data_IF_595505100769
#
_entry.id   IF_595505100769
#
_cell.length_a   1.000
_cell.length_b   1.000
_cell.length_c   1.000
_cell.angle_alpha   90.00
_cell.angle_beta   90.00
_cell.angle_gamma   90.00
#
_symmetry.space_group_name_H-M   'P 1'
#
loop_
_entity.id
_entity.type
_entity.pdbx_description
1 polymer ?
#
# COMPACT_ATOMS: atom_id res chain seq x y z
N UNK A 1 -38.53 31.81 34.18
CA UNK A 1 -37.58 31.15 33.03
C UNK A 1 -37.48 32.84 31.69
N UNK A 2 -36.42 32.77 31.14
CA UNK A 2 -35.63 33.64 30.97
C UNK A 2 -36.51 33.30 29.04
N UNK A 3 -37.28 34.06 28.34
CA UNK A 3 -37.24 33.68 27.24
C UNK A 3 -36.47 34.71 26.02
N UNK A 4 -35.54 33.32 25.95
CA UNK A 4 -34.47 33.71 24.73
C UNK A 4 -35.23 34.11 23.43
N UNK A 5 -35.80 35.64 22.75
CA UNK A 5 -36.16 36.22 21.72
C UNK A 5 -34.90 36.59 21.09
N UNK A 6 -34.35 35.36 19.88
CA UNK A 6 -33.75 35.21 19.54
C UNK A 6 -34.06 36.25 17.71
N UNK A 7 -33.67 37.00 17.75
CA UNK A 7 -33.83 37.75 16.51
C UNK A 7 -33.53 36.70 15.33
N UNK A 8 -34.38 37.00 13.77
CA UNK A 8 -34.68 35.95 12.74
C UNK A 8 -33.86 36.34 11.89
N UNK A 9 -32.84 37.34 12.28
CA UNK A 9 -31.08 37.38 11.40
C UNK A 9 -30.09 36.77 12.05
N UNK A 10 -30.39 36.14 13.58
CA UNK A 10 -28.99 35.39 14.25
C UNK A 10 -29.23 34.69 13.81
N UNK A 11 -30.57 33.58 14.03
CA UNK A 11 -31.49 32.75 14.05
C UNK A 11 -31.00 31.91 12.19
N UNK A 12 -31.35 32.63 11.44
CA UNK A 12 -30.27 32.41 9.61
C UNK A 12 -29.04 32.01 9.61
N UNK A 13 -28.07 33.15 10.51
CA UNK A 13 -26.53 33.01 10.28
C UNK A 13 -26.05 31.81 11.60
N UNK A 14 -26.58 31.44 12.52
CA UNK A 14 -26.44 30.17 12.91
C UNK A 14 -26.60 28.90 12.52
N UNK A 15 -27.99 29.14 11.62
CA UNK A 15 -28.42 28.02 10.55
C UNK A 15 -27.46 27.66 9.80
N UNK A 16 -27.04 29.15 8.81
CA UNK A 16 -25.92 28.80 7.76
C UNK A 16 -24.38 27.98 8.49
N UNK A 17 -23.99 28.38 9.75
CA UNK A 17 -22.88 28.07 10.26
C UNK A 17 -22.92 26.45 10.44
N UNK A 18 -23.93 26.06 10.80
CA UNK A 18 -24.32 24.64 11.24
C UNK A 18 -24.05 24.11 9.45
N UNK A 19 -24.86 24.60 8.76
CA UNK A 19 -25.10 23.81 7.44
C UNK A 19 -23.11 23.91 6.55
N UNK A 20 -22.56 25.02 6.62
CA UNK A 20 -20.71 25.22 6.19
C UNK A 20 -20.04 24.14 7.47
N UNK A 21 -20.50 24.05 8.48
CA UNK A 21 -19.75 23.48 9.55
C UNK A 21 -19.50 21.75 9.41
N UNK A 22 -21.12 21.31 8.72
CA UNK A 22 -21.47 20.40 8.35
C UNK A 22 -20.89 19.97 7.08
N UNK A 23 -20.61 20.30 5.80
CA UNK A 23 -20.14 20.25 4.59
C UNK A 23 -18.39 20.63 5.29
N UNK A 24 -18.18 21.03 5.88
CA UNK A 24 -16.72 21.13 6.30
C UNK A 24 -16.28 20.06 6.82
N UNK A 25 -17.19 19.36 7.62
CA UNK A 25 -16.56 17.80 8.39
C UNK A 25 -17.07 16.66 7.48
N UNK A 26 -17.88 17.08 6.61
CA UNK A 26 -18.10 15.72 5.50
C UNK A 26 -16.69 15.45 4.54
N UNK A 27 -16.64 16.83 4.13
CA UNK A 27 -15.68 16.72 3.20
C UNK A 27 -13.91 16.26 3.93
N UNK A 28 -13.82 16.69 5.08
CA UNK A 28 -12.44 16.34 5.68
C UNK A 28 -13.08 15.17 6.24
N UNK A 29 -13.41 14.32 6.38
CA UNK A 29 -13.97 12.94 6.69
C UNK A 29 -13.96 12.13 5.38
N UNK A 30 -14.46 12.40 4.47
CA UNK A 30 -13.91 11.60 3.12
C UNK A 30 -12.86 11.86 2.78
N UNK A 31 -11.48 12.64 3.11
CA UNK A 31 -10.13 13.32 2.62
C UNK A 31 -9.39 12.05 3.65
N UNK A 32 -9.53 11.99 4.81
CA UNK A 32 -9.01 11.19 5.62
C UNK A 32 -9.52 9.52 5.10
N UNK A 33 -11.19 8.90 5.37
CA UNK A 33 -11.18 7.80 4.91
C UNK A 33 -10.30 7.13 4.04
N UNK A 34 -9.82 8.51 2.85
CA UNK A 34 -9.15 7.60 1.37
C UNK A 34 -7.58 6.99 1.75
N UNK A 35 -7.18 7.06 3.06
CA UNK A 35 -5.92 6.49 3.61
C UNK A 35 -6.31 5.15 4.48
N UNK A 36 -6.59 3.89 3.81
CA UNK A 36 -6.37 2.65 4.23
C UNK A 36 -4.79 2.28 4.44
N UNK A 37 -4.56 2.00 6.08
CA UNK A 37 -3.56 1.19 6.43
C UNK A 37 -3.63 -0.27 5.83
N UNK A 38 -2.58 -0.89 5.52
CA UNK A 38 -2.67 -2.40 4.71
C UNK A 38 -1.43 -2.97 5.12
N UNK A 39 -1.28 -4.10 5.50
CA UNK A 39 -0.26 -5.27 5.99
C UNK A 39 0.25 -6.29 5.25
N UNK A 40 0.87 -6.68 4.52
CA UNK A 40 1.09 -7.57 4.52
C UNK A 40 2.48 -8.61 5.17
N UNK A 41 2.24 -9.82 5.91
CA UNK A 41 3.15 -10.66 6.83
C UNK A 41 3.00 -11.80 6.27
N UNK A 42 4.37 -12.37 6.66
CA UNK A 42 4.13 -13.85 6.56
C UNK A 42 5.75 -14.29 7.76
N UNK A 43 5.42 -15.34 8.36
CA UNK A 43 6.73 -15.68 9.32
C UNK A 43 7.02 -14.17 10.10
N UNK A 44 8.16 -14.08 9.93
CA UNK A 44 8.70 -12.73 10.92
C UNK A 44 8.98 -12.16 10.11
N UNK A 45 8.23 -11.70 8.96
CA UNK A 45 8.32 -10.42 8.00
C UNK A 45 6.89 -9.81 7.73
N UNK A 46 7.01 -8.28 7.87
CA UNK A 46 5.83 -7.49 8.16
C UNK A 46 6.17 -6.43 7.56
N UNK A 47 4.80 -5.78 6.11
CA UNK A 47 5.33 -4.94 5.54
C UNK A 47 4.11 -3.98 5.66
N UNK A 48 4.42 -2.44 6.17
CA UNK A 48 2.78 -1.92 6.42
C UNK A 48 3.49 -1.01 5.01
N UNK A 49 2.11 -0.79 4.71
CA UNK A 49 2.04 0.03 3.20
C UNK A 49 0.22 1.14 3.35
N UNK A 50 0.51 1.79 2.86
CA UNK A 50 -0.16 2.98 2.44
C UNK A 50 -0.95 3.08 0.82
N UNK A 51 -2.31 3.15 0.68
CA UNK A 51 -2.37 3.64 -0.55
C UNK A 51 -3.52 4.53 -0.46
N UNK A 52 -3.50 5.52 -0.94
CA UNK A 52 -4.66 6.94 -1.60
C UNK A 52 -5.56 6.09 -2.66
N UNK A 53 -7.04 5.94 -2.45
CA UNK A 53 -7.99 5.26 -3.74
C UNK A 53 -8.19 4.37 -3.39
N UNK A 54 -9.99 4.04 -3.80
CA UNK A 54 -10.05 3.44 -4.73
C UNK A 54 -10.46 2.98 -5.75
N UNK A 55 -9.10 3.61 -6.10
CA UNK A 55 -9.72 3.69 -7.88
C UNK A 55 -8.75 2.08 -8.59
N UNK A 56 -9.91 1.62 -8.89
CA UNK A 56 -9.25 0.41 -9.69
C UNK A 56 -7.93 0.36 -10.94
N UNK A 57 -6.81 0.04 -10.54
CA UNK A 57 -5.46 0.50 -11.41
C UNK A 57 -4.06 0.49 -10.73
N UNK A 58 -4.38 1.93 -9.52
CA UNK A 58 -3.46 1.79 -8.83
C UNK A 58 -2.74 1.03 -7.75
N UNK A 59 -3.97 0.12 -7.08
CA UNK A 59 -3.61 -0.84 -6.20
C UNK A 59 -2.42 -1.83 -7.02
N UNK A 60 -2.19 -2.51 -7.97
CA UNK A 60 -1.39 -3.33 -8.46
C UNK A 60 -0.14 -2.87 -8.17
N UNK A 61 0.76 -1.27 -8.47
CA UNK A 61 2.01 -1.31 -7.95
C UNK A 61 2.47 -0.92 -6.82
N UNK A 62 1.49 -0.38 -5.92
CA UNK A 62 1.19 -0.22 -4.46
C UNK A 62 1.66 -2.01 -3.98
N UNK A 63 0.89 -2.69 -4.04
CA UNK A 63 0.67 -4.09 -3.84
C UNK A 63 2.58 -4.67 -4.05
N UNK A 64 3.17 -4.62 -5.29
CA UNK A 64 3.37 -5.10 -5.96
C UNK A 64 5.35 -4.65 -5.14
N UNK A 65 5.43 -3.37 -4.61
CA UNK A 65 5.96 -3.01 -4.08
C UNK A 65 6.31 -3.29 -2.81
N UNK A 66 4.66 -3.87 -2.08
CA UNK A 66 4.63 -4.40 -0.77
C UNK A 66 5.37 -5.69 -0.73
N UNK A 67 4.37 -6.36 -1.81
CA UNK A 67 5.23 -7.95 -2.00
C UNK A 67 6.87 -8.30 -2.18
N UNK A 68 7.32 -7.04 -3.34
CA UNK A 68 8.40 -7.18 -3.11
C UNK A 68 9.71 -6.86 -2.05
N UNK A 69 8.95 -5.87 -1.07
CA UNK A 69 9.72 -5.58 0.21
C UNK A 69 9.46 -7.03 0.90
N UNK A 70 8.31 -7.45 1.04
CA UNK A 70 8.03 -8.80 1.76
C UNK A 70 9.09 -10.02 1.64
N UNK A 71 9.54 -10.23 0.24
CA UNK A 71 10.46 -11.02 -0.56
C UNK A 71 11.64 -10.86 0.08
N UNK A 72 12.23 -9.21 0.09
CA UNK A 72 13.39 -8.80 0.23
C UNK A 72 13.80 -9.42 1.82
N UNK A 73 13.07 -9.18 2.61
CA UNK A 73 12.80 -9.49 3.99
C UNK A 73 12.58 -11.27 4.08
N UNK A 74 11.74 -11.57 3.05
CA UNK A 74 11.99 -13.09 3.52
C UNK A 74 13.51 -13.97 2.87
N UNK A 75 14.22 -13.27 2.60
CA UNK A 75 15.58 -13.66 1.70
C UNK A 75 16.45 -13.94 2.62
N UNK A 76 16.48 -12.65 3.38
CA UNK A 76 17.18 -12.31 4.66
C UNK A 76 16.86 -13.51 5.68
N UNK A 77 15.87 -13.67 5.73
CA UNK A 77 15.40 -14.85 7.18
C UNK A 77 15.68 -16.43 6.63
N UNK A 78 15.52 -16.29 5.30
CA UNK A 78 16.10 -17.42 4.39
C UNK A 78 17.40 -18.15 4.77
N UNK A 79 18.26 -16.51 4.54
CA UNK A 79 19.39 -17.04 4.75
C UNK A 79 20.45 -17.50 6.50
N UNK A 80 19.37 -16.46 7.08
CA UNK A 80 19.66 -16.72 8.86
C UNK A 80 19.09 -18.75 8.77
N UNK A 81 17.86 -18.72 8.76
CA UNK A 81 17.44 -20.14 8.72
C UNK A 81 16.64 -20.78 7.91
N UNK A 82 17.03 -21.98 7.03
CA UNK A 82 16.68 -22.34 5.84
C UNK A 82 15.41 -22.89 6.22
N UNK A 83 13.60 -22.28 5.61
CA UNK A 83 12.67 -23.01 5.94
C UNK A 83 12.20 -22.74 4.21
N UNK A 84 11.35 -24.17 4.03
CA UNK A 84 10.84 -24.34 2.87
C UNK A 84 9.52 -23.48 2.59
N UNK A 85 9.16 -23.58 3.78
CA UNK A 85 7.85 -22.49 3.12
C UNK A 85 7.85 -20.99 3.12
N UNK A 86 9.29 -20.25 3.51
CA UNK A 86 9.80 -18.94 3.39
C UNK A 86 10.01 -19.09 2.13
N UNK A 87 11.07 -20.34 1.32
CA UNK A 87 11.64 -20.84 -0.14
C UNK A 87 9.96 -20.22 -1.19
N UNK A 88 9.43 -21.25 -0.72
CA UNK A 88 8.02 -21.59 -1.31
C UNK A 88 7.54 -20.40 -1.47
N UNK A 89 7.29 -19.26 -0.78
CA UNK A 89 6.83 -17.62 -0.77
C UNK A 89 7.39 -16.75 -1.43
N UNK A 90 8.73 -16.80 -1.09
CA UNK A 90 9.71 -15.95 -2.57
C UNK A 90 10.16 -16.84 -3.89
N UNK A 91 9.08 -17.75 -4.05
CA UNK A 91 9.46 -17.83 -5.38
C UNK A 91 7.87 -17.72 -5.95
N UNK A 92 7.19 -17.68 -4.96
CA UNK A 92 5.54 -17.56 -5.25
C UNK A 92 5.38 -15.86 -5.50
N UNK A 93 6.33 -14.85 -5.18
CA UNK A 93 6.27 -13.51 -5.60
C UNK A 93 7.41 -13.32 -6.15
N UNK A 94 8.58 -14.21 -6.78
CA UNK A 94 9.44 -13.76 -7.79
C UNK A 94 7.96 -14.20 -9.53
N UNK A 95 7.99 -15.25 -9.64
CA UNK A 95 6.90 -15.42 -10.46
C UNK A 95 5.37 -14.56 -10.36
N UNK A 96 4.93 -14.08 -9.69
CA UNK A 96 3.98 -13.24 -9.73
C UNK A 96 4.52 -11.86 -10.24
N UNK A 97 5.59 -11.51 -10.02
CA UNK A 97 5.70 -10.13 -10.27
C UNK A 97 6.83 -10.18 -11.93
N UNK A 98 8.00 -11.22 -11.90
CA UNK A 98 8.28 -11.26 -13.19
C UNK A 98 7.35 -11.22 -14.31
N UNK A 99 6.36 -12.07 -14.24
CA UNK A 99 5.11 -12.06 -15.26
C UNK A 99 4.27 -10.69 -15.83
N UNK A 100 4.51 -10.18 -14.92
CA UNK A 100 3.76 -8.79 -15.13
C UNK A 100 4.72 -7.43 -15.78
N UNK A 101 6.24 -7.95 -15.95
CA UNK A 101 6.83 -7.18 -16.47
C UNK A 101 7.62 -7.45 -17.73
N UNK A 102 6.93 -8.01 -18.69
CA UNK A 102 6.85 -8.89 -19.97
C UNK A 102 6.79 -7.56 -21.15
N UNK A 103 7.10 -6.23 -20.71
CA UNK A 103 6.60 -5.11 -21.49
C UNK A 103 8.55 -4.41 -21.77
N UNK A 104 9.46 -4.95 -22.35
CA UNK A 104 10.76 -3.26 -22.73
C UNK A 104 11.60 -3.58 -21.95
N UNK A 105 12.57 -4.25 -21.36
CA UNK A 105 13.59 -4.96 -21.38
C UNK A 105 14.74 -5.66 -21.75
N UNK A 106 15.74 -5.75 -22.47
CA UNK A 106 16.02 -6.55 -23.42
C UNK A 106 17.24 -7.55 -22.66
N UNK A 107 17.09 -7.78 -21.24
CA UNK A 107 17.58 -8.10 -19.82
C UNK A 107 17.00 -9.38 -19.40
N UNK A 108 16.05 -10.12 -19.94
CA UNK A 108 15.20 -11.18 -19.23
C UNK A 108 16.58 -12.20 -18.17
N UNK A 109 16.87 -11.51 -17.21
CA UNK A 109 18.11 -12.54 -16.43
C UNK A 109 16.41 -13.57 -15.45
N UNK A 110 16.04 -14.23 -16.07
CA UNK A 110 15.34 -15.42 -15.48
C UNK A 110 16.17 -16.43 -14.43
N UNK A 111 15.95 -15.72 -13.63
CA UNK A 111 16.42 -16.87 -12.46
C UNK A 111 15.62 -18.00 -11.88
N UNK A 112 15.75 -18.72 -12.27
CA UNK A 112 14.63 -20.13 -12.55
C UNK A 112 15.12 -21.11 -11.26
N UNK A 113 15.68 -20.62 -10.13
CA UNK A 113 16.63 -20.67 -9.04
C UNK A 113 16.59 -19.86 -7.89
N UNK A 114 15.89 -20.43 -6.72
CA UNK A 114 15.89 -19.95 -5.22
C UNK A 114 17.22 -19.63 -4.93
N UNK A 115 18.42 -19.87 -5.34
CA UNK A 115 19.44 -19.40 -4.74
C UNK A 115 19.80 -18.17 -5.72
N UNK A 116 20.05 -18.20 -6.85
CA UNK A 116 20.54 -16.95 -7.71
C UNK A 116 19.00 -16.14 -7.74
N UNK A 117 17.78 -16.04 -7.19
CA UNK A 117 17.11 -15.05 -6.79
C UNK A 117 17.45 -14.08 -5.44
N UNK A 118 17.88 -15.39 -4.01
CA UNK A 118 18.47 -14.92 -3.35
C UNK A 118 19.34 -14.29 -3.30
N UNK A 119 20.41 -14.65 -4.25
CA UNK A 119 21.92 -13.80 -4.03
C UNK A 119 21.49 -12.31 -5.05
N UNK A 120 20.76 -12.58 -5.91
CA UNK A 120 20.33 -11.18 -6.46
C UNK A 120 19.04 -10.24 -6.01
N UNK A 121 18.77 -10.65 -4.67
CA UNK A 121 17.25 -10.22 -4.69
C UNK A 121 16.94 -8.69 -4.15
N UNK A 122 18.79 -7.56 -4.20
CA UNK A 122 18.50 -6.52 -4.36
C UNK A 122 18.04 -5.80 -5.87
N UNK A 123 18.32 -6.62 -7.27
CA UNK A 123 17.99 -6.51 -8.03
C UNK A 123 16.63 -7.30 -8.39
N UNK A 124 16.54 -7.77 -8.04
CA UNK A 124 14.97 -8.71 -8.36
C UNK A 124 14.09 -8.18 -7.57
N UNK A 125 13.91 -7.64 -6.86
CA UNK A 125 12.91 -7.13 -5.88
C UNK A 125 13.09 -5.60 -5.92
N UNK A 126 13.73 -5.23 -6.55
CA UNK A 126 14.43 -3.34 -6.81
C UNK A 126 12.65 -2.80 -6.78
N UNK A 127 12.41 -2.19 -6.18
CA UNK A 127 10.97 -0.96 -6.03
C UNK A 127 11.54 0.38 -6.40
N UNK A 128 12.38 0.61 -7.40
CA UNK A 128 12.67 1.98 -7.73
C UNK A 128 12.20 2.12 -8.68
N UNK A 129 11.39 1.50 -9.74
CA UNK A 129 11.26 1.73 -10.86
C UNK A 129 9.70 2.05 -11.19
N UNK A 130 9.16 2.91 -9.60
CA UNK A 130 8.06 3.71 -9.47
C UNK A 130 7.64 4.74 -8.70
N UNK A 131 8.44 5.80 -9.00
CA UNK A 131 8.13 6.92 -7.81
C UNK A 131 9.16 8.17 -8.79
N UNK A 132 8.18 8.45 -9.78
CA UNK A 132 8.40 9.76 -10.42
C UNK A 132 6.57 10.55 -10.59
#
# INVERSE_FOLDING_TARGET
MAKIVMDERKWTLVVMLLIVSGVAIYNLRNYIDRRSEHSLSFKNCNVKYYYITKEAGLDGDVNRVAENRLARCLCRSYEQKKDTAIARKIMEIYRKNTRDVFFNTSHVINYNKLDSVIKHREMVFDTLVLID
#
